data_IF_911310847957
#
_entry.id   IF_911310847957
#
_cell.length_a   1.000
_cell.length_b   1.000
_cell.length_c   1.000
_cell.angle_alpha   90.00
_cell.angle_beta   90.00
_cell.angle_gamma   90.00
#
_symmetry.space_group_name_H-M   'P 1'
#
loop_
_entity.id
_entity.type
_entity.pdbx_description
1 polymer ?
#
# COMPACT_ATOMS: atom_id res chain seq x y z
N UNK A 1 -60.36 -17.76 3.16
CA UNK A 1 -59.48 -17.62 3.16
C UNK A 1 -58.32 -17.04 3.22
N UNK A 2 -57.98 -16.81 2.89
CA UNK A 2 -57.46 -17.00 3.27
C UNK A 2 -56.46 -16.73 3.17
N UNK A 3 -55.71 -16.44 2.85
CA UNK A 3 -54.94 -16.21 3.16
C UNK A 3 -53.87 -15.65 2.31
N UNK A 4 -53.28 -15.53 2.28
CA UNK A 4 -52.19 -15.42 1.97
C UNK A 4 -51.69 -15.00 1.82
N UNK A 5 -50.95 -14.44 1.75
CA UNK A 5 -50.39 -14.07 1.34
C UNK A 5 -49.18 -13.29 1.41
N UNK A 6 -47.96 -13.47 1.30
CA UNK A 6 -47.76 -12.97 1.50
C UNK A 6 -47.12 -12.69 1.14
N UNK A 7 -46.22 -12.14 1.61
CA UNK A 7 -45.21 -12.48 1.50
C UNK A 7 -44.28 -12.21 0.90
N UNK A 8 -43.70 -11.82 0.54
CA UNK A 8 -43.25 -11.75 -0.50
C UNK A 8 -42.16 -10.41 -0.02
N UNK A 9 -41.97 -10.11 -0.23
CA UNK A 9 -41.03 -9.03 -0.15
C UNK A 9 -40.17 -8.98 0.20
N UNK A 10 -39.49 -9.53 0.71
CA UNK A 10 -38.51 -9.47 1.53
C UNK A 10 -37.61 -9.26 0.70
N UNK A 11 -37.51 -10.29 -0.19
CA UNK A 11 -36.25 -10.05 -1.16
C UNK A 11 -35.93 -8.81 -1.21
N UNK A 12 -36.16 -8.33 -1.80
CA UNK A 12 -35.51 -7.59 -2.11
C UNK A 12 -34.47 -7.12 -1.29
N UNK A 13 -34.20 -6.48 -0.79
CA UNK A 13 -33.47 -5.97 -0.26
C UNK A 13 -32.06 -6.23 -0.49
N UNK A 14 -31.97 -7.27 -1.07
CA UNK A 14 -30.69 -8.08 -1.16
C UNK A 14 -29.82 -7.80 -1.93
N UNK A 15 -29.83 -7.45 -2.79
CA UNK A 15 -29.49 -6.47 -4.13
C UNK A 15 -28.68 -5.27 -3.92
N UNK A 16 -29.15 -4.50 -2.90
CA UNK A 16 -27.95 -3.46 -2.98
C UNK A 16 -26.74 -4.10 -2.54
N UNK A 17 -26.20 -4.67 -1.46
CA UNK A 17 -24.84 -4.65 -1.49
C UNK A 17 -23.80 -4.92 -2.16
N UNK A 18 -24.42 -5.37 -2.62
CA UNK A 18 -23.23 -5.80 -3.93
C UNK A 18 -22.78 -4.66 -4.48
N UNK A 19 -23.14 -3.51 -4.14
CA UNK A 19 -22.47 -1.95 -4.98
C UNK A 19 -21.00 -1.64 -4.27
N UNK A 20 -21.31 -1.78 -3.13
CA UNK A 20 -20.09 -1.98 -2.75
C UNK A 20 -18.79 -2.41 -2.44
N UNK A 21 -18.91 -3.40 -3.56
CA UNK A 21 -17.98 -4.05 -3.45
C UNK A 21 -16.81 -3.71 -4.34
N UNK A 22 -16.91 -2.39 -4.80
CA UNK A 22 -15.30 -1.65 -5.55
C UNK A 22 -14.91 -0.86 -4.25
N UNK A 23 -15.06 -0.70 -3.51
CA UNK A 23 -14.84 0.23 -2.20
C UNK A 23 -13.83 -0.71 -1.23
N UNK A 24 -13.17 -1.51 -1.46
CA UNK A 24 -12.75 -2.18 -0.68
C UNK A 24 -11.38 -1.76 0.09
N UNK A 25 -11.48 -1.67 0.84
CA UNK A 25 -9.71 -0.85 1.50
C UNK A 25 -8.46 -2.14 1.77
N UNK A 26 -7.54 -1.31 1.30
CA UNK A 26 -6.50 -2.49 1.35
C UNK A 26 -5.98 -2.84 2.61
N UNK A 27 -5.23 -3.70 2.42
CA UNK A 27 -4.97 -4.68 3.83
C UNK A 27 -3.92 -4.14 4.16
N UNK A 28 -4.03 -4.11 5.46
CA UNK A 28 -3.06 -3.46 6.43
C UNK A 28 -2.31 -4.42 7.24
N UNK A 29 -0.72 -4.83 6.66
CA UNK A 29 0.03 -6.05 6.91
C UNK A 29 0.72 -5.30 8.33
N UNK A 30 1.13 -6.30 9.32
CA UNK A 30 1.78 -5.91 10.69
C UNK A 30 3.00 -6.91 10.61
N UNK A 31 3.74 -6.63 11.18
CA UNK A 31 5.31 -7.39 11.69
C UNK A 31 6.27 -6.69 12.45
N UNK A 32 6.58 -7.41 13.45
CA UNK A 32 7.94 -6.35 14.29
C UNK A 32 7.02 -4.75 14.63
N UNK A 33 5.82 -4.82 14.72
CA UNK A 33 5.63 -3.33 15.13
C UNK A 33 5.76 -2.14 13.91
N UNK A 34 6.10 -2.71 12.70
CA UNK A 34 6.04 -2.06 11.63
C UNK A 34 4.64 -2.47 10.99
N UNK A 35 4.02 -1.22 10.52
CA UNK A 35 2.54 -1.48 9.50
C UNK A 35 2.67 -1.39 8.14
N UNK A 36 1.75 -1.70 7.10
CA UNK A 36 2.34 -1.41 5.68
C UNK A 36 1.00 -1.50 5.45
N UNK A 37 1.17 -0.98 3.90
CA UNK A 37 -0.11 -1.31 3.46
C UNK A 37 0.38 -0.99 1.35
N UNK A 38 0.05 -1.65 0.62
CA UNK A 38 0.49 -1.74 -0.69
C UNK A 38 -0.45 -2.05 -1.70
N UNK A 39 -0.11 -1.45 -3.01
CA UNK A 39 -1.04 -1.81 -4.54
C UNK A 39 -1.46 -0.26 -4.84
N UNK A 40 -2.55 0.06 -5.49
CA UNK A 40 -2.72 0.98 -6.77
C UNK A 40 -2.80 0.71 -7.95
N UNK A 41 -2.99 -0.29 -8.24
CA UNK A 41 -3.02 -0.79 -9.81
C UNK A 41 -4.13 -0.43 -10.33
N UNK A 42 -5.54 -0.60 -9.44
CA UNK A 42 -6.07 0.45 -10.58
C UNK A 42 -6.82 1.36 -9.35
N UNK A 43 -7.36 2.24 -10.52
CA UNK A 43 -8.50 3.45 -9.70
C UNK A 43 -8.61 3.21 -8.21
N UNK A 44 -9.71 2.47 -8.19
CA UNK A 44 -10.26 2.58 -6.75
C UNK A 44 -8.79 2.28 -6.07
N UNK A 45 -8.22 1.41 -5.91
CA UNK A 45 -6.95 0.99 -4.87
C UNK A 45 -6.50 1.86 -4.71
N UNK A 46 -6.20 3.44 -5.55
CA UNK A 46 -5.25 4.20 -5.79
C UNK A 46 -6.03 5.41 -4.70
N UNK A 47 -7.38 5.53 -4.62
CA UNK A 47 -8.16 6.18 -4.01
C UNK A 47 -7.73 5.84 -2.53
N UNK A 48 -8.20 4.45 -2.64
CA UNK A 48 -8.73 3.82 -1.01
C UNK A 48 -6.88 3.93 -0.57
N UNK A 49 -5.76 4.24 -1.62
CA UNK A 49 -4.54 3.93 -0.58
C UNK A 49 -4.31 5.47 -0.11
N UNK A 50 -4.34 6.65 -0.97
CA UNK A 50 -4.26 8.13 -0.90
C UNK A 50 -5.35 8.57 0.59
N UNK A 51 -5.68 7.85 0.58
CA UNK A 51 -7.37 8.21 1.93
C UNK A 51 -5.81 7.91 3.19
N UNK A 52 -5.34 6.46 2.78
CA UNK A 52 -4.65 6.31 4.29
C UNK A 52 -2.99 6.78 4.27
N UNK A 53 -2.62 7.42 2.99
CA UNK A 53 -1.35 8.14 3.44
C UNK A 53 -0.54 8.81 4.42
N UNK A 54 -1.77 9.68 5.13
CA UNK A 54 -1.94 10.22 6.64
C UNK A 54 -0.81 9.68 7.49
N UNK A 55 -1.55 8.15 7.74
CA UNK A 55 -1.80 7.29 8.21
C UNK A 55 0.24 6.70 8.44
N UNK A 56 0.88 7.23 7.47
CA UNK A 56 2.05 6.00 7.27
C UNK A 56 3.15 6.75 6.52
N UNK A 57 4.13 7.10 7.52
CA UNK A 57 4.85 8.65 7.34
C UNK A 57 6.10 8.09 6.43
N UNK A 58 6.32 6.85 5.92
CA UNK A 58 7.22 6.73 4.79
C UNK A 58 6.51 5.81 3.45
N UNK A 59 6.47 7.43 2.50
CA UNK A 59 5.72 6.25 1.17
C UNK A 59 6.36 6.75 0.02
N UNK A 60 6.40 5.06 -0.54
CA UNK A 60 7.59 4.58 -1.81
C UNK A 60 6.59 4.80 -2.38
N UNK A 61 6.68 5.62 -3.89
CA UNK A 61 6.35 5.44 -5.25
C UNK A 61 7.48 4.45 -6.17
N UNK A 62 6.65 3.68 -6.90
CA UNK A 62 7.74 3.36 -7.73
C UNK A 62 7.51 3.37 -9.90
N UNK A 63 8.15 3.69 -10.30
CA UNK A 63 8.07 3.96 -11.95
C UNK A 63 9.43 2.41 -12.43
N UNK A 64 8.40 2.43 -13.48
CA UNK A 64 9.68 1.56 -14.31
C UNK A 64 9.13 2.15 -15.72
N UNK A 65 10.07 3.06 -16.66
CA UNK A 65 10.33 3.37 -17.61
C UNK A 65 9.76 4.61 -17.50
N UNK A 66 9.59 5.30 -16.71
CA UNK A 66 8.91 6.59 -16.54
C UNK A 66 7.26 6.12 -16.35
N UNK A 67 7.16 5.10 -15.84
CA UNK A 67 5.80 4.38 -16.04
C UNK A 67 5.33 4.09 -14.60
N UNK A 68 4.39 4.30 -13.71
CA UNK A 68 3.68 4.30 -12.68
C UNK A 68 2.74 2.91 -12.92
N UNK A 69 2.14 3.17 -13.56
CA UNK A 69 0.73 2.11 -13.84
C UNK A 69 1.01 0.73 -13.90
N UNK A 70 0.66 -0.30 -13.80
CA UNK A 70 1.36 -1.98 -13.62
C UNK A 70 2.54 -2.05 -12.69
N UNK A 71 3.12 -0.93 -12.39
CA UNK A 71 4.09 -1.55 -11.53
C UNK A 71 4.04 -2.51 -10.12
N UNK A 72 4.47 -3.49 -9.85
CA UNK A 72 4.30 -4.48 -9.51
C UNK A 72 5.43 -5.27 -8.76
N UNK A 73 5.80 -6.07 -7.61
CA UNK A 73 6.73 -6.69 -7.68
C UNK A 73 8.15 -6.13 -6.97
N UNK A 74 8.01 -4.88 -6.67
CA UNK A 74 8.91 -4.22 -6.29
C UNK A 74 9.89 -5.19 -4.58
N UNK A 75 10.78 -5.26 -4.45
CA UNK A 75 11.15 -5.64 -3.27
C UNK A 75 12.17 -4.74 -2.14
N UNK A 76 10.95 -4.63 -1.40
CA UNK A 76 11.45 -3.33 -0.70
C UNK A 76 12.38 -3.89 0.90
N UNK A 77 13.64 -3.40 1.28
CA UNK A 77 13.74 -3.34 2.73
C UNK A 77 13.96 -2.13 3.38
N UNK A 78 13.62 -2.33 4.69
CA UNK A 78 13.55 -1.23 5.65
C UNK A 78 14.68 -1.37 6.54
N UNK A 79 15.55 -0.60 6.47
CA UNK A 79 16.56 -0.69 7.27
C UNK A 79 16.81 0.10 8.54
N UNK A 80 17.05 0.34 9.96
CA UNK A 80 17.81 1.23 10.79
C UNK A 80 18.62 1.77 10.71
N UNK A 81 18.92 2.67 11.40
CA UNK A 81 19.96 3.52 11.60
C UNK A 81 21.24 3.10 11.24
N UNK A 82 21.14 1.57 12.05
CA UNK A 82 22.72 0.50 12.30
C UNK A 82 22.73 -0.41 11.27
N UNK A 83 21.90 -0.12 10.37
CA UNK A 83 21.71 -1.52 9.19
C UNK A 83 20.74 -2.39 9.32
N UNK A 84 20.25 -2.77 10.43
CA UNK A 84 19.27 -3.84 10.63
C UNK A 84 18.17 -4.25 9.72
N UNK A 85 17.54 -4.98 9.62
CA UNK A 85 16.86 -5.12 8.52
C UNK A 85 15.58 -5.25 9.43
N UNK A 86 14.46 -4.27 9.35
CA UNK A 86 13.26 -4.21 10.19
C UNK A 86 12.08 -4.96 9.52
N UNK A 87 11.74 -4.89 8.01
CA UNK A 87 10.93 -5.39 7.50
C UNK A 87 11.23 -5.58 5.61
N UNK A 88 10.04 -6.55 5.30
CA UNK A 88 11.07 -6.85 3.83
C UNK A 88 9.84 -6.97 3.48
N UNK A 89 9.53 -6.48 2.44
CA UNK A 89 8.14 -6.68 1.52
C UNK A 89 8.15 -6.46 0.53
N UNK A 90 7.65 -6.78 -0.61
CA UNK A 90 7.01 -7.31 -1.90
C UNK A 90 5.74 -6.14 -2.05
N UNK A 91 6.10 -5.17 -3.09
CA UNK A 91 4.92 -4.59 -3.39
C UNK A 91 4.40 -5.13 -4.28
N UNK A 92 2.90 -4.98 -3.86
CA UNK A 92 1.54 -5.17 -4.54
C UNK A 92 1.05 -4.38 -5.75
N UNK A 93 1.59 -3.12 -6.14
CA UNK A 93 1.13 -1.79 -6.95
C UNK A 93 2.66 -1.14 -7.12
N UNK A 94 2.38 0.25 -7.54
CA UNK A 94 3.24 1.40 -7.50
C UNK A 94 3.93 1.98 -6.10
N UNK A 95 2.75 1.68 -5.11
CA UNK A 95 2.78 2.27 -3.87
C UNK A 95 2.94 1.34 -3.00
N UNK A 96 3.96 1.85 -1.84
CA UNK A 96 4.13 1.28 -0.53
C UNK A 96 4.49 2.26 0.62
N UNK A 97 3.24 2.35 1.21
CA UNK A 97 3.21 3.09 2.31
C UNK A 97 3.03 2.08 3.90
N UNK A 98 4.64 2.78 4.62
CA UNK A 98 5.08 2.04 5.58
C UNK A 98 5.30 2.93 6.78
N UNK A 99 4.80 2.59 8.24
CA UNK A 99 4.81 3.22 9.09
C UNK A 99 5.45 2.07 10.19
N UNK A 100 6.76 2.72 10.34
CA UNK A 100 7.91 1.69 11.41
C UNK A 100 7.51 1.79 13.04
N UNK A 101 8.21 1.39 13.62
CA UNK A 101 7.87 1.43 15.39
C UNK A 101 8.33 2.60 15.88
N UNK A 102 9.13 3.10 15.22
CA UNK A 102 9.76 4.08 15.88
C UNK A 102 10.50 4.90 14.73
N UNK A 103 10.63 6.77 15.16
CA UNK A 103 11.59 7.34 14.09
C UNK A 103 12.67 7.35 14.30
N UNK A 104 13.36 7.88 13.44
CA UNK A 104 14.57 7.97 12.92
C UNK A 104 15.20 7.75 11.87
N UNK A 105 16.32 7.78 11.23
CA UNK A 105 17.26 7.15 9.98
C UNK A 105 17.13 6.25 9.90
N UNK A 106 16.53 6.12 8.22
CA UNK A 106 16.16 4.82 7.70
C UNK A 106 16.94 4.49 6.27
N UNK A 107 17.35 2.78 5.93
CA UNK A 107 17.79 3.23 4.71
C UNK A 107 16.83 2.40 4.08
N UNK A 108 16.39 2.78 2.60
CA UNK A 108 15.36 1.88 2.08
C UNK A 108 16.14 1.35 0.78
N UNK A 109 15.89 0.01 0.77
CA UNK A 109 16.53 -0.76 -0.44
C UNK A 109 15.39 -0.94 -1.53
N UNK A 110 14.98 -0.64 -2.51
CA UNK A 110 13.78 -1.47 -3.54
C UNK A 110 14.94 -1.71 -4.64
N UNK A 111 14.19 -3.08 -4.86
CA UNK A 111 15.07 -3.69 -6.17
C UNK A 111 13.46 -4.54 -6.75
N UNK A 112 14.43 -4.05 -8.44
CA UNK A 112 13.26 -4.55 -9.03
C UNK A 112 14.15 -5.09 -10.31
N UNK A 113 13.86 -5.84 -10.47
CA UNK A 113 14.87 -6.67 -11.86
C UNK A 113 15.88 -6.98 -12.08
N UNK A 114 16.63 -7.38 -10.75
CA UNK A 114 18.29 -6.86 -10.14
C UNK A 114 18.45 -5.96 -9.94
N UNK A 115 17.70 -5.01 -10.40
CA UNK A 115 18.49 -3.66 -10.04
C UNK A 115 17.65 -2.82 -8.92
N UNK A 116 18.99 -2.99 -8.13
CA UNK A 116 18.73 -2.34 -6.83
C UNK A 116 19.30 -1.01 -6.61
N UNK A 117 18.20 -0.19 -5.73
CA UNK A 117 18.31 1.31 -5.41
C UNK A 117 18.30 1.32 -3.48
N UNK A 118 19.14 2.54 -3.40
CA UNK A 118 18.74 2.54 -2.06
C UNK A 118 18.60 4.42 -1.62
N UNK A 119 17.92 4.67 -0.63
CA UNK A 119 18.17 6.04 0.14
C UNK A 119 17.81 5.91 1.19
N UNK A 120 18.63 7.07 1.77
CA UNK A 120 18.93 7.01 3.73
C UNK A 120 18.27 8.25 3.30
N UNK A 121 17.34 8.21 4.26
CA UNK A 121 16.94 9.35 5.00
C UNK A 121 15.97 9.76 6.10
N UNK A 122 16.22 10.25 7.34
CA UNK A 122 15.90 10.94 8.45
C UNK A 122 14.45 11.45 8.55
N UNK A 123 13.92 10.15 9.66
CA UNK A 123 12.20 10.53 10.10
C UNK A 123 12.18 11.91 10.74
N UNK A 124 12.90 12.13 11.91
CA UNK A 124 13.55 13.06 12.72
C UNK A 124 12.84 14.34 11.98
N UNK A 125 12.14 15.05 12.89
CA UNK A 125 11.53 16.25 12.77
C UNK A 125 10.68 16.53 11.07
N UNK A 126 10.57 15.19 10.78
CA UNK A 126 9.89 15.09 9.65
C UNK A 126 8.55 14.59 10.07
N UNK A 127 7.29 15.13 8.97
CA UNK A 127 6.35 14.54 9.13
C UNK A 127 5.86 13.01 8.28
N UNK A 128 6.28 12.92 7.03
CA UNK A 128 6.62 12.51 5.80
C UNK A 128 7.42 12.46 5.15
N UNK A 129 8.24 11.14 5.08
CA UNK A 129 9.29 10.90 4.02
C UNK A 129 8.30 10.45 2.61
N UNK A 130 8.66 10.99 1.62
CA UNK A 130 7.95 10.76 0.64
C UNK A 130 8.84 9.82 -0.44
N UNK A 131 9.57 9.05 -0.85
CA UNK A 131 10.55 8.52 -2.02
C UNK A 131 10.08 7.94 -3.09
N UNK A 132 10.55 8.47 -4.44
CA UNK A 132 10.47 7.67 -5.80
C UNK A 132 11.54 6.65 -5.96
N UNK A 133 11.27 5.17 -6.73
CA UNK A 133 12.50 5.02 -6.89
C UNK A 133 12.02 4.70 -8.57
N UNK A 134 12.92 4.97 -9.18
CA UNK A 134 12.60 4.79 -10.66
C UNK A 134 13.66 3.93 -12.11
N UNK A 135 13.35 2.99 -12.08
CA UNK A 135 13.66 1.77 -12.59
C UNK A 135 13.82 1.61 -14.28
N UNK A 136 14.65 1.41 -14.77
CA UNK A 136 14.67 1.64 -16.27
C UNK A 136 13.79 0.63 -16.75
N UNK A 137 13.36 0.26 -17.66
CA UNK A 137 12.41 -0.39 -18.46
C UNK A 137 13.38 -1.68 -19.80
N UNK A 138 12.84 -2.98 -19.09
CA UNK A 138 13.70 -3.83 -19.64
C UNK A 138 13.68 -3.93 -21.56
#
# INVERSE_FOLDING_TARGET
MKNRLIVVAILLALGTSALRADETPPQVHKKGGSTWVSGGLVEADRKALFKLAPKYPIQLIFQVGGEIEGVTGVKVTLRDQYGESMLEVVSEGPYLYINPPAGGRFTIDAEYNGDKQSQTKDLVGRRYLILEYKFAAN
#
